data_IF_294236078912
#
_entry.id   IF_294236078912
#
_cell.length_a   1.000
_cell.length_b   1.000
_cell.length_c   1.000
_cell.angle_alpha   90.00
_cell.angle_beta   90.00
_cell.angle_gamma   90.00
#
_symmetry.space_group_name_H-M   'P 1'
#
loop_
_entity.id
_entity.type
_entity.pdbx_description
1 polymer ?
#
# COMPACT_ATOMS: atom_id res chain seq x y z
N UNK A 1 35.63 12.08 10.27
CA UNK A 1 35.03 11.30 11.10
C UNK A 1 33.77 11.73 12.04
N UNK A 2 32.83 11.16 10.93
CA UNK A 2 31.80 11.37 12.26
C UNK A 2 31.60 11.18 12.93
N UNK A 3 31.46 11.80 14.30
CA UNK A 3 31.50 11.08 15.69
C UNK A 3 29.90 10.59 16.01
N UNK A 4 30.09 8.87 16.39
CA UNK A 4 29.16 7.56 16.13
C UNK A 4 28.94 8.02 18.01
N UNK A 5 27.66 7.85 18.59
CA UNK A 5 27.85 7.53 20.56
C UNK A 5 28.49 6.08 20.20
N UNK A 6 29.01 6.14 21.61
CA UNK A 6 29.28 4.93 22.23
C UNK A 6 28.02 3.61 22.00
N UNK A 7 27.86 2.53 21.78
CA UNK A 7 26.42 1.52 21.91
C UNK A 7 25.86 1.96 20.92
N UNK A 8 25.58 2.52 19.71
CA UNK A 8 25.08 3.18 18.86
C UNK A 8 24.62 1.71 18.09
N UNK A 9 23.20 0.95 18.07
CA UNK A 9 23.02 0.20 17.07
C UNK A 9 22.48 0.63 15.53
N UNK A 10 21.79 1.78 15.85
CA UNK A 10 20.71 2.20 14.00
C UNK A 10 21.63 3.45 13.84
N UNK A 11 21.24 4.38 12.89
CA UNK A 11 21.98 5.41 12.46
C UNK A 11 20.64 5.78 11.54
N UNK A 12 19.77 6.97 11.55
CA UNK A 12 18.80 7.22 10.59
C UNK A 12 19.13 8.94 10.53
N UNK A 13 19.36 9.04 9.18
CA UNK A 13 19.45 10.44 8.35
C UNK A 13 18.33 11.77 8.33
N UNK A 14 18.13 12.56 9.11
CA UNK A 14 17.00 13.64 9.16
C UNK A 14 17.52 14.86 9.04
N UNK A 15 17.28 15.04 7.67
CA UNK A 15 17.88 16.54 7.38
C UNK A 15 19.36 16.90 7.09
N UNK A 16 19.93 17.33 7.83
CA UNK A 16 21.20 17.68 8.27
C UNK A 16 21.95 16.73 9.53
N UNK A 17 20.75 16.64 9.62
CA UNK A 17 21.34 15.71 11.31
C UNK A 17 21.29 14.22 11.29
N UNK A 18 21.95 13.63 12.03
CA UNK A 18 21.88 12.11 12.45
C UNK A 18 21.00 11.45 13.63
N UNK A 19 19.73 10.80 13.82
CA UNK A 19 19.50 10.20 14.95
C UNK A 19 20.17 8.93 15.07
N UNK A 20 20.43 8.76 15.96
CA UNK A 20 20.97 7.30 16.73
C UNK A 20 20.03 6.46 17.74
N UNK A 21 19.62 5.64 17.38
CA UNK A 21 19.13 4.43 18.61
C UNK A 21 20.51 3.95 19.63
N UNK A 22 20.27 3.67 20.66
CA UNK A 22 21.22 3.67 21.62
C UNK A 22 21.64 2.81 22.52
N UNK A 23 22.10 1.41 22.25
CA UNK A 23 21.82 0.65 23.47
C UNK A 23 22.16 1.38 25.37
N UNK A 24 21.48 1.33 25.80
CA UNK A 24 21.57 1.54 27.71
C UNK A 24 22.95 0.73 28.08
N UNK A 25 23.99 1.67 28.79
CA UNK A 25 25.06 1.25 29.03
C UNK A 25 24.70 -0.19 29.98
N UNK A 26 25.08 -1.48 29.89
CA UNK A 26 25.17 -2.59 30.41
C UNK A 26 24.19 -3.88 30.23
N UNK A 27 23.21 -2.95 29.21
CA UNK A 27 22.33 -4.47 28.39
C UNK A 27 23.36 -5.21 26.84
N UNK A 28 23.03 -5.89 27.41
CA UNK A 28 23.53 -7.08 26.23
C UNK A 28 23.32 -6.39 24.76
N UNK A 29 24.03 -6.94 23.81
CA UNK A 29 22.99 -6.64 22.42
C UNK A 29 22.00 -7.08 22.45
N UNK A 30 21.47 -7.13 21.70
CA UNK A 30 19.83 -7.97 21.38
C UNK A 30 20.50 -9.59 21.06
N UNK A 31 19.65 -10.98 21.69
CA UNK A 31 20.01 -12.05 21.29
C UNK A 31 18.98 -11.72 19.72
N UNK A 32 19.21 -12.32 18.88
CA UNK A 32 18.54 -12.63 17.92
C UNK A 32 17.34 -12.87 17.63
N UNK A 33 16.86 -14.27 19.19
CA UNK A 33 15.70 -14.76 19.74
C UNK A 33 14.39 -14.14 19.81
N UNK A 34 15.28 -12.64 20.75
CA UNK A 34 14.29 -11.78 21.43
C UNK A 34 13.98 -10.52 21.39
N UNK A 35 12.92 -10.47 20.56
CA UNK A 35 12.64 -9.37 19.70
C UNK A 35 11.80 -8.07 21.10
N UNK A 36 11.82 -8.44 22.14
CA UNK A 36 11.60 -7.44 23.27
C UNK A 36 12.79 -6.15 23.87
N UNK A 37 14.02 -6.92 23.11
CA UNK A 37 15.05 -5.86 23.93
C UNK A 37 15.16 -4.56 23.06
N UNK A 38 14.11 -3.63 22.17
CA UNK A 38 13.98 -2.43 22.11
C UNK A 38 13.50 -1.61 23.32
N UNK A 39 13.37 -2.23 24.50
CA UNK A 39 12.73 -1.62 25.69
C UNK A 39 13.76 -1.01 26.62
N UNK A 40 14.97 -0.96 26.02
CA UNK A 40 16.35 -0.39 26.66
C UNK A 40 16.89 0.95 25.85
N UNK A 41 16.40 1.51 25.10
CA UNK A 41 17.49 2.27 24.37
C UNK A 41 16.91 3.94 24.42
N UNK A 42 18.06 4.55 23.76
CA UNK A 42 17.78 6.21 24.10
C UNK A 42 17.45 6.29 22.36
N UNK A 43 17.14 7.70 22.06
CA UNK A 43 17.25 8.38 20.95
C UNK A 43 18.51 9.37 21.28
N UNK A 44 19.18 9.69 20.48
CA UNK A 44 20.34 10.68 20.44
C UNK A 44 19.99 11.62 18.91
N UNK A 45 19.83 12.94 18.93
CA UNK A 45 19.55 13.57 17.78
C UNK A 45 21.02 14.56 18.15
N UNK A 46 22.19 14.65 16.84
CA UNK A 46 23.38 15.45 16.75
C UNK A 46 23.28 15.79 15.07
N UNK A 47 24.14 17.02 15.36
CA UNK A 47 24.61 17.60 14.08
C UNK A 47 25.81 16.75 13.62
N UNK A 48 26.20 16.76 12.56
CA UNK A 48 27.49 16.29 11.90
C UNK A 48 28.84 16.04 12.83
N UNK A 49 28.88 17.64 13.58
CA UNK A 49 30.34 17.67 14.42
C UNK A 49 30.19 16.76 15.88
N UNK A 50 28.94 16.23 16.05
CA UNK A 50 29.02 15.00 17.23
C UNK A 50 27.84 16.39 18.07
N UNK A 51 27.62 17.69 18.35
CA UNK A 51 26.55 18.50 18.90
C UNK A 51 25.46 18.08 19.13
N UNK A 52 25.28 17.21 20.79
CA UNK A 52 23.92 16.76 20.82
C UNK A 52 22.75 17.61 20.74
N UNK A 53 21.79 17.81 20.13
CA UNK A 53 20.99 18.35 20.02
C UNK A 53 19.33 17.57 20.57
N UNK A 54 19.10 16.72 20.33
CA UNK A 54 18.07 16.03 21.54
C UNK A 54 18.78 14.63 21.83
N UNK A 55 17.66 14.35 23.23
CA UNK A 55 17.94 13.09 23.64
C UNK A 55 17.17 12.44 24.63
N UNK A 56 16.33 11.54 24.41
CA UNK A 56 15.42 11.06 24.85
C UNK A 56 16.13 9.23 25.64
N UNK A 57 15.86 9.03 27.00
CA UNK A 57 16.31 8.24 27.38
C UNK A 57 15.96 6.42 27.51
N UNK A 58 14.09 6.83 27.22
CA UNK A 58 13.26 5.74 26.90
C UNK A 58 12.76 5.94 25.61
N UNK A 59 13.04 5.78 24.52
CA UNK A 59 12.72 5.78 23.21
C UNK A 59 13.27 4.69 22.67
N UNK A 60 12.91 4.79 20.99
CA UNK A 60 13.41 4.08 20.39
C UNK A 60 13.14 5.09 18.72
N UNK A 61 13.82 5.11 18.32
CA UNK A 61 14.10 5.58 16.47
C UNK A 61 13.70 4.74 15.78
N UNK A 62 12.20 4.74 14.60
CA UNK A 62 12.06 4.22 14.00
C UNK A 62 12.16 5.41 12.55
N UNK A 63 12.69 4.56 11.35
CA UNK A 63 12.78 5.15 10.78
C UNK A 63 11.75 5.84 10.11
N UNK A 64 11.62 7.30 9.55
CA UNK A 64 10.11 8.21 8.81
C UNK A 64 10.40 7.33 7.33
N UNK A 65 9.49 6.52 7.31
CA UNK A 65 8.67 6.31 5.81
C UNK A 65 7.91 7.09 5.70
N UNK A 66 7.89 8.40 4.82
CA UNK A 66 6.55 9.30 4.67
C UNK A 66 6.56 9.40 3.57
N UNK A 67 6.40 8.15 2.93
CA UNK A 67 6.14 8.22 1.53
C UNK A 67 5.45 6.34 1.81
N UNK A 68 4.72 6.01 0.85
CA UNK A 68 4.14 5.07 0.73
C UNK A 68 5.75 4.04 0.29
N UNK A 69 6.36 3.17 0.93
CA UNK A 69 7.55 2.24 0.69
C UNK A 69 8.71 3.29 -0.22
N UNK A 70 8.78 4.31 -0.68
CA UNK A 70 9.82 5.39 -0.97
C UNK A 70 11.11 5.88 0.05
N UNK A 71 11.49 5.01 0.76
CA UNK A 71 12.33 5.58 1.25
C UNK A 71 14.06 5.94 1.15
N UNK A 72 13.59 6.96 0.15
CA UNK A 72 14.47 7.58 -1.02
C UNK A 72 14.76 9.00 -0.76
N UNK A 73 13.09 9.69 -0.19
CA UNK A 73 13.01 10.65 0.02
C UNK A 73 13.52 11.60 1.29
N UNK A 74 14.51 12.65 1.55
CA UNK A 74 15.14 12.83 2.60
C UNK A 74 13.83 14.04 3.40
N UNK A 75 13.84 13.36 4.96
CA UNK A 75 13.00 13.78 5.56
C UNK A 75 13.50 14.75 7.05
N UNK A 76 12.82 15.60 7.53
CA UNK A 76 13.73 16.30 8.48
C UNK A 76 12.38 15.58 10.00
N UNK A 77 11.71 14.77 9.79
CA UNK A 77 10.69 14.24 10.31
C UNK A 77 11.58 12.21 10.87
N UNK A 78 11.67 12.23 12.23
CA UNK A 78 11.64 11.14 12.56
C UNK A 78 10.41 10.33 13.63
N UNK A 79 9.70 9.06 13.38
CA UNK A 79 9.02 8.62 14.24
C UNK A 79 9.71 8.04 15.49
N UNK A 80 9.18 8.37 17.00
CA UNK A 80 10.23 8.19 18.00
C UNK A 80 8.53 7.37 19.09
N UNK A 81 8.82 6.70 18.87
CA UNK A 81 8.63 5.45 19.87
C UNK A 81 8.68 5.75 21.35
N UNK A 82 8.22 6.40 22.25
CA UNK A 82 8.53 6.02 23.93
C UNK A 82 7.93 5.29 24.54
N UNK A 83 8.61 4.70 25.02
CA UNK A 83 8.73 3.09 26.21
C UNK A 83 7.99 3.87 27.44
N UNK A 84 7.42 2.80 28.58
CA UNK A 84 7.34 3.04 29.87
C UNK A 84 8.05 2.77 30.51
N UNK A 85 8.91 3.38 32.45
CA UNK A 85 9.71 3.31 32.78
C UNK A 85 9.87 2.02 33.19
N UNK A 86 9.79 0.85 32.99
CA UNK A 86 9.15 -0.11 33.18
C UNK A 86 10.17 -0.85 31.57
N UNK A 87 9.84 -0.62 30.42
CA UNK A 87 10.18 -0.79 29.00
C UNK A 87 9.36 -1.81 28.40
N UNK A 88 8.02 -2.05 29.34
CA UNK A 88 7.17 -2.88 29.11
C UNK A 88 6.08 -2.46 27.89
N UNK A 89 5.96 -1.84 27.55
CA UNK A 89 4.72 -1.16 26.92
C UNK A 89 5.58 0.23 26.05
N UNK A 90 4.82 0.17 24.88
CA UNK A 90 4.82 2.15 24.05
C UNK A 90 3.74 2.87 25.05
N UNK A 91 4.45 3.95 25.07
CA UNK A 91 3.54 4.94 25.89
C UNK A 91 2.85 6.07 24.76
N UNK A 92 3.51 5.85 24.04
CA UNK A 92 3.85 6.96 23.14
C UNK A 92 4.17 7.30 22.05
N UNK A 93 4.14 7.19 20.54
CA UNK A 93 4.37 7.81 19.92
C UNK A 93 4.60 8.64 18.59
N UNK A 94 5.39 9.90 18.47
CA UNK A 94 5.39 10.86 18.17
C UNK A 94 6.13 11.06 16.80
N UNK A 95 5.80 12.08 16.04
CA UNK A 95 7.09 12.57 14.90
C UNK A 95 7.37 13.59 15.82
N UNK A 96 8.67 13.64 15.38
CA UNK A 96 10.40 14.75 15.85
C UNK A 96 10.61 15.52 14.17
N UNK A 97 10.36 16.59 14.39
CA UNK A 97 10.98 17.43 13.29
C UNK A 97 12.66 17.46 13.81
N UNK A 98 13.66 16.61 13.33
CA UNK A 98 15.04 16.60 13.80
C UNK A 98 15.87 18.04 13.42
N UNK A 99 15.31 18.73 12.50
CA UNK A 99 15.05 20.62 12.05
C UNK A 99 14.91 21.09 13.08
N UNK A 100 13.66 21.64 13.29
CA UNK A 100 13.36 22.84 14.20
C UNK A 100 13.02 21.83 15.21
N UNK A 101 12.96 20.94 15.72
CA UNK A 101 12.50 20.42 17.21
C UNK A 101 11.30 20.41 17.50
N UNK A 102 10.15 20.47 16.46
CA UNK A 102 8.70 20.44 16.56
C UNK A 102 8.53 18.91 17.08
N UNK A 103 7.69 18.89 17.75
CA UNK A 103 7.43 17.36 18.14
C UNK A 103 5.68 17.52 18.05
N UNK A 104 5.00 16.36 17.63
CA UNK A 104 3.46 15.99 17.03
C UNK A 104 3.67 14.36 17.89
N UNK A 105 2.67 14.46 19.47
CA UNK A 105 2.36 13.03 19.39
C UNK A 105 0.87 12.80 19.11
N UNK A 106 0.61 11.36 19.38
CA UNK A 106 -1.05 10.53 18.93
C UNK A 106 -0.56 9.93 18.09
N UNK A 107 -1.70 8.83 17.79
CA UNK A 107 -1.93 7.75 16.99
C UNK A 107 -1.53 8.57 15.42
N UNK A 108 -0.36 7.67 14.51
CA UNK A 108 -0.20 8.84 13.61
C UNK A 108 -0.71 7.80 12.50
N UNK A 109 -0.78 7.83 11.47
CA UNK A 109 -1.23 7.07 10.28
C UNK A 109 -0.60 8.03 8.72
N UNK A 110 0.27 7.18 8.47
CA UNK A 110 0.85 7.76 7.02
C UNK A 110 0.24 7.57 5.65
N UNK A 111 -0.34 8.73 5.36
CA UNK A 111 -1.53 8.60 3.84
C UNK A 111 -0.88 8.73 2.65
N UNK A 112 -0.07 9.39 2.31
CA UNK A 112 0.47 9.61 1.21
C UNK A 112 2.09 10.61 1.04
N UNK A 113 2.59 10.63 0.40
CA UNK A 113 4.27 11.45 0.19
C UNK A 113 4.28 12.56 1.00
N UNK A 114 4.72 12.71 2.45
CA UNK A 114 4.48 13.75 3.06
C UNK A 114 3.58 14.19 4.30
N UNK A 115 2.19 13.66 3.66
CA UNK A 115 1.23 13.66 4.88
C UNK A 115 0.75 12.63 5.33
N UNK A 116 0.62 12.89 6.85
CA UNK A 116 0.28 12.04 7.79
C UNK A 116 -1.24 12.46 8.65
N UNK A 117 -1.70 11.85 9.05
CA UNK A 117 -3.35 11.97 10.05
C UNK A 117 -3.09 11.63 11.52
N UNK A 118 -2.99 12.47 12.49
CA UNK A 118 -2.96 12.25 13.81
C UNK A 118 -4.25 12.83 14.78
N UNK A 119 -4.48 12.01 15.42
CA UNK A 119 -5.31 12.11 16.47
C UNK A 119 -5.01 12.90 17.34
N UNK A 120 -5.42 14.52 17.49
CA UNK A 120 -5.33 15.37 18.43
C UNK A 120 -6.15 15.02 19.82
N UNK A 121 -5.69 15.68 21.08
CA UNK A 121 -5.64 15.86 22.41
C UNK A 121 -7.59 15.73 22.68
N UNK A 122 -8.03 16.30 21.69
CA UNK A 122 -9.84 16.67 21.50
C UNK A 122 -10.40 15.53 21.08
N UNK A 123 -9.88 14.47 20.31
CA UNK A 123 -10.34 13.47 19.37
C UNK A 123 -10.42 13.76 18.38
N UNK A 124 -10.60 14.44 18.01
CA UNK A 124 -10.36 15.07 16.19
C UNK A 124 -9.29 15.02 15.27
N UNK A 125 -9.23 14.17 14.69
CA UNK A 125 -7.89 13.90 13.72
C UNK A 125 -7.59 14.77 12.29
N UNK A 126 -6.52 15.45 12.72
CA UNK A 126 -5.62 16.28 11.89
C UNK A 126 -4.99 16.01 10.45
N UNK A 127 -5.09 16.14 9.05
CA UNK A 127 -4.56 16.56 7.93
C UNK A 127 -3.34 17.10 8.25
N UNK A 128 -1.74 16.16 8.33
CA UNK A 128 -0.96 17.50 8.32
C UNK A 128 -0.08 17.29 7.08
N UNK A 129 0.46 18.24 6.75
CA UNK A 129 1.49 18.23 5.43
C UNK A 129 3.09 18.08 6.41
N UNK A 130 3.93 17.61 6.09
CA UNK A 130 5.38 17.37 6.83
C UNK A 130 6.20 17.74 5.54
N UNK A 131 5.60 17.99 4.36
CA UNK A 131 6.83 18.27 3.29
C UNK A 131 7.25 19.43 3.42
N UNK A 132 6.85 20.71 4.35
CA UNK A 132 7.12 21.93 4.43
C UNK A 132 8.64 22.04 5.51
N UNK A 133 9.55 22.87 4.46
CA UNK A 133 10.31 23.10 5.05
C UNK A 133 10.47 24.26 6.42
N UNK A 134 10.22 23.36 7.54
CA UNK A 134 9.96 24.42 8.72
C UNK A 134 9.22 23.34 9.74
N UNK A 135 7.74 24.09 10.19
CA UNK A 135 7.04 23.67 11.01
C UNK A 135 5.88 23.31 9.92
N UNK A 136 5.12 22.07 10.48
CA UNK A 136 4.05 21.46 9.70
C UNK A 136 3.15 22.34 10.18
N UNK A 137 2.28 21.85 8.48
CA UNK A 137 1.26 22.69 8.08
C UNK A 137 -0.11 21.70 8.67
N UNK A 138 -1.58 22.11 9.60
CA UNK A 138 -2.43 21.59 9.16
C UNK A 138 -3.41 22.15 8.24
N UNK A 139 -3.74 21.23 7.07
CA UNK A 139 -4.51 21.05 6.20
C UNK A 139 -6.14 20.95 6.32
N UNK A 140 -6.33 20.70 7.19
CA UNK A 140 -7.59 20.07 7.32
C UNK A 140 -7.78 19.22 9.03
N UNK A 141 -9.15 19.64 9.83
CA UNK A 141 -9.66 18.90 10.66
C UNK A 141 -10.86 18.04 10.72
N UNK A 142 -10.84 16.66 10.77
CA UNK A 142 -12.35 15.71 10.87
C UNK A 142 -12.48 15.30 12.56
N UNK A 143 -13.88 14.96 12.56
CA UNK A 143 -14.27 14.23 13.53
C UNK A 143 -13.89 12.62 14.02
N UNK A 144 -13.84 12.25 11.59
CA UNK A 144 -13.77 10.88 12.44
C UNK A 144 -12.27 10.45 11.21
N UNK A 145 -11.79 9.47 11.58
CA UNK A 145 -10.33 8.97 11.05
C UNK A 145 -10.13 9.00 9.63
N UNK A 146 -9.46 9.59 9.38
CA UNK A 146 -8.94 9.72 7.60
C UNK A 146 -7.91 8.85 7.67
N UNK A 147 -8.57 7.74 6.52
CA UNK A 147 -8.25 6.32 6.02
C UNK A 147 -7.78 6.55 4.68
N UNK A 148 -7.73 7.75 3.94
CA UNK A 148 -7.05 8.07 2.81
C UNK A 148 -6.94 9.78 2.19
N UNK A 149 -5.81 9.65 1.72
CA UNK A 149 -5.56 10.80 0.98
C UNK A 149 -4.94 11.02 -0.33
N UNK A 150 -5.24 12.19 -0.96
CA UNK A 150 -4.63 12.40 -2.32
C UNK A 150 -4.50 13.63 -2.39
N UNK A 151 -3.97 14.82 -2.65
CA UNK A 151 -3.84 16.34 -2.95
C UNK A 151 -5.34 16.57 -3.72
N UNK A 152 -6.23 17.21 -2.46
CA UNK A 152 -7.15 18.02 -2.88
C UNK A 152 -8.35 17.01 -2.44
N UNK A 153 -8.10 15.72 -2.08
CA UNK A 153 -9.04 14.90 -1.32
C UNK A 153 -8.92 14.16 -0.18
N UNK A 154 -9.40 13.72 0.34
CA UNK A 154 -9.34 12.74 2.02
C UNK A 154 -10.61 11.67 2.02
N UNK A 155 -10.62 10.86 2.43
CA UNK A 155 -11.43 9.93 2.82
C UNK A 155 -11.61 9.55 4.49
N UNK A 156 -12.82 9.89 5.19
CA UNK A 156 -12.32 9.60 6.31
C UNK A 156 -13.42 8.33 6.82
N UNK A 157 -13.67 7.52 7.71
CA UNK A 157 -14.31 6.41 8.24
C UNK A 157 -15.00 6.85 8.84
N UNK A 158 -16.07 6.81 9.08
CA UNK A 158 -17.31 6.92 10.07
C UNK A 158 -17.41 5.98 10.99
N UNK A 159 -16.86 5.60 12.05
CA UNK A 159 -16.71 4.59 12.71
C UNK A 159 -18.57 4.25 13.53
N UNK A 160 -19.11 5.34 13.58
CA UNK A 160 -20.51 5.00 13.81
C UNK A 160 -21.57 4.44 12.97
N UNK A 161 -21.02 4.55 11.78
CA UNK A 161 -21.96 3.89 10.55
C UNK A 161 -20.88 3.01 9.95
N UNK A 162 -19.91 2.69 9.82
CA UNK A 162 -19.13 1.64 9.42
C UNK A 162 -19.17 2.15 7.79
N UNK A 163 -19.44 3.40 7.24
CA UNK A 163 -19.33 3.87 6.00
C UNK A 163 -18.11 5.06 5.93
N UNK A 164 -18.16 5.02 4.72
CA UNK A 164 -16.76 5.72 4.09
C UNK A 164 -17.22 7.01 3.62
N UNK A 165 -16.70 8.51 3.75
CA UNK A 165 -16.90 9.45 2.92
C UNK A 165 -15.91 10.12 2.36
N UNK A 166 -15.65 10.71 1.05
CA UNK A 166 -15.08 11.49 0.22
C UNK A 166 -15.34 12.70 0.49
N UNK A 167 -13.97 13.47 1.03
CA UNK A 167 -14.31 15.02 1.02
C UNK A 167 -13.35 15.32 0.01
N UNK A 168 -13.66 16.43 -0.84
CA UNK A 168 -13.14 17.56 -1.65
C UNK A 168 -12.32 18.64 -0.91
N UNK A 169 -11.58 18.58 -0.86
CA UNK A 169 -11.09 19.56 -0.03
C UNK A 169 -10.79 21.44 -0.43
N UNK A 170 -11.25 21.51 -1.66
CA UNK A 170 -11.59 22.34 -3.00
C UNK A 170 -12.63 23.15 -2.81
N UNK A 171 -13.29 22.56 -2.75
CA UNK A 171 -15.26 22.97 -2.89
C UNK A 171 -15.58 22.59 -1.61
N UNK A 172 -15.43 21.41 -0.91
CA UNK A 172 -15.85 21.46 0.55
C UNK A 172 -17.41 20.21 0.31
N UNK A 173 -17.61 20.13 -0.91
CA UNK A 173 -18.63 18.58 -1.40
C UNK A 173 -17.93 16.94 -0.62
N UNK A 174 -18.70 16.51 -0.20
CA UNK A 174 -19.21 15.90 0.45
C UNK A 174 -19.83 14.21 -0.27
N UNK A 175 -19.21 13.33 -0.22
CA UNK A 175 -19.48 12.12 -1.18
C UNK A 175 -19.57 10.58 -0.52
N UNK A 176 -20.88 10.20 -0.44
CA UNK A 176 -20.24 8.84 0.73
C UNK A 176 -19.95 7.74 -0.40
N UNK A 177 -19.22 7.07 0.68
CA UNK A 177 -17.81 6.06 -0.19
C UNK A 177 -18.72 4.97 0.30
N UNK A 178 -18.53 3.77 -0.78
CA UNK A 178 -18.84 2.30 -0.71
C UNK A 178 -17.72 1.75 -0.45
N UNK A 179 -16.46 2.20 -0.78
CA UNK A 179 -15.60 1.08 -0.78
C UNK A 179 -14.33 1.83 -1.50
N UNK A 180 -12.87 2.11 -0.32
CA UNK A 180 -11.62 2.48 -0.84
C UNK A 180 -11.22 1.44 -1.02
N UNK A 181 -9.57 1.80 -1.97
CA UNK A 181 -8.58 1.32 -1.62
C UNK A 181 -7.24 2.18 -2.24
N UNK A 182 -5.93 1.47 -1.86
CA UNK A 182 -4.92 2.06 -2.03
C UNK A 182 -4.16 1.34 -2.85
N UNK A 183 -3.73 2.07 -3.83
CA UNK A 183 -2.78 1.33 -4.45
C UNK A 183 -0.80 1.62 -4.22
N UNK A 184 -0.13 1.84 -4.89
CA UNK A 184 1.45 2.02 -4.72
C UNK A 184 1.40 3.84 -4.71
N UNK A 185 0.73 4.37 -5.98
CA UNK A 185 0.76 5.72 -5.72
C UNK A 185 -1.22 6.11 -6.45
N UNK A 186 -1.95 5.63 -5.85
CA UNK A 186 -3.01 5.42 -6.53
C UNK A 186 -4.34 5.72 -5.32
N UNK A 187 -4.92 6.20 -5.13
CA UNK A 187 -6.39 6.51 -4.17
C UNK A 187 -7.56 6.33 -5.18
N UNK A 188 -8.17 4.77 -5.14
CA UNK A 188 -9.61 4.54 -5.91
C UNK A 188 -10.71 4.54 -5.07
N UNK A 189 -11.58 4.72 -5.42
CA UNK A 189 -12.58 5.18 -4.41
C UNK A 189 -14.31 4.74 -5.48
N UNK A 190 -14.92 4.35 -4.90
CA UNK A 190 -16.25 3.89 -5.49
C UNK A 190 -17.09 4.62 -4.18
N UNK A 191 -18.16 5.22 -5.15
CA UNK A 191 -19.46 5.90 -4.12
C UNK A 191 -20.69 5.26 -4.46
N UNK A 192 -21.58 5.76 -3.20
CA UNK A 192 -22.79 5.08 -3.17
C UNK A 192 -23.64 5.04 -4.60
N UNK A 193 -23.69 5.75 -5.09
CA UNK A 193 -24.39 6.83 -6.40
C UNK A 193 -23.40 6.22 -7.44
N UNK A 194 -22.69 5.16 -7.27
CA UNK A 194 -22.05 4.87 -8.65
C UNK A 194 -21.01 5.43 -9.44
N UNK A 195 -20.63 6.81 -8.89
CA UNK A 195 -19.37 7.25 -8.74
C UNK A 195 -17.70 6.29 -8.75
N UNK A 196 -16.79 6.19 -9.69
CA UNK A 196 -15.84 5.80 -9.56
C UNK A 196 -14.59 6.45 -9.76
N UNK A 197 -13.98 6.96 -8.83
CA UNK A 197 -12.69 7.56 -9.49
C UNK A 197 -11.35 6.94 -8.74
N UNK A 198 -10.27 7.56 -9.44
CA UNK A 198 -9.00 7.05 -8.88
C UNK A 198 -7.79 8.24 -9.37
N UNK A 199 -7.41 8.54 -7.93
CA UNK A 199 -6.34 9.53 -7.86
C UNK A 199 -5.02 9.57 -7.94
N UNK A 200 -4.25 10.29 -8.30
CA UNK A 200 -2.83 9.95 -8.36
C UNK A 200 -2.85 10.72 -6.77
N UNK A 201 -1.88 9.81 -6.04
CA UNK A 201 -1.81 10.31 -4.47
C UNK A 201 -0.48 11.29 -4.40
N UNK A 202 0.75 11.26 -5.44
CA UNK A 202 1.25 12.80 -5.73
C UNK A 202 0.75 13.95 -6.42
N UNK A 203 -0.10 13.43 -7.01
CA UNK A 203 -0.43 14.79 -7.32
C UNK A 203 -1.59 15.44 -7.46
N UNK A 204 -2.94 14.80 -6.62
CA UNK A 204 -4.19 14.71 -7.06
C UNK A 204 -4.76 14.53 -8.44
N UNK A 205 -4.37 14.42 -9.43
CA UNK A 205 -4.75 14.00 -10.45
C UNK A 205 -5.55 12.99 -10.98
N UNK A 206 -7.11 13.34 -11.15
CA UNK A 206 -8.11 12.22 -11.32
C UNK A 206 -7.31 11.42 -12.56
N UNK A 207 -7.11 10.51 -12.49
CA UNK A 207 -6.29 9.34 -13.13
C UNK A 207 -7.91 8.87 -14.44
N UNK A 208 -8.87 8.51 -13.54
CA UNK A 208 -9.69 7.78 -14.03
C UNK A 208 -11.26 8.42 -13.15
N UNK A 209 -12.31 8.50 -13.82
CA UNK A 209 -13.36 9.15 -13.41
C UNK A 209 -14.42 8.51 -14.64
N UNK A 210 -15.54 7.76 -13.67
CA UNK A 210 -16.37 6.66 -14.83
C UNK A 210 -17.35 6.17 -13.35
N UNK A 211 -18.53 6.23 -13.97
CA UNK A 211 -19.91 5.60 -13.48
C UNK A 211 -19.78 3.99 -13.76
N UNK A 212 -20.69 3.22 -12.28
CA UNK A 212 -20.44 1.99 -12.72
C UNK A 212 -21.92 1.77 -11.81
N UNK A 213 -22.96 1.61 -12.67
CA UNK A 213 -24.05 1.37 -11.33
C UNK A 213 -23.82 0.46 -10.55
N UNK A 214 -24.24 0.71 -9.50
CA UNK A 214 -24.86 -0.21 -8.31
C UNK A 214 -25.90 -1.59 -8.53
N UNK A 215 -25.72 -2.86 -8.73
CA UNK A 215 -26.56 -3.47 -9.15
C UNK A 215 -27.46 -3.85 -7.69
N UNK A 216 -28.86 -3.80 -7.83
CA UNK A 216 -29.92 -4.25 -7.06
C UNK A 216 -29.75 -5.44 -6.32
N UNK A 217 -29.41 -5.91 -4.96
CA UNK A 217 -29.58 -7.18 -4.57
C UNK A 217 -28.20 -7.09 -4.46
N UNK A 218 -27.19 -6.63 -4.67
CA UNK A 218 -25.94 -7.10 -4.38
C UNK A 218 -25.41 -5.89 -3.21
N UNK A 219 -24.87 -6.47 -1.85
CA UNK A 219 -24.56 -5.77 -1.05
C UNK A 219 -23.38 -5.11 -0.47
N UNK A 220 -22.48 -6.37 -1.47
CA UNK A 220 -20.87 -6.08 -1.29
C UNK A 220 -19.99 -5.38 -2.64
N UNK A 221 -19.22 -4.70 -2.07
CA UNK A 221 -18.09 -4.10 -3.20
C UNK A 221 -16.97 -4.82 -2.54
N UNK A 222 -16.10 -5.41 -3.10
CA UNK A 222 -14.48 -5.19 -3.21
C UNK A 222 -13.97 -4.30 -4.72
N UNK A 223 -12.99 -3.21 -3.86
CA UNK A 223 -12.14 -2.39 -5.33
C UNK A 223 -10.76 -2.83 -4.70
N UNK A 224 -10.41 -3.23 -6.66
CA UNK A 224 -9.02 -3.31 -6.23
C UNK A 224 -8.25 -2.84 -6.82
N UNK A 225 -7.87 -1.86 -6.42
CA UNK A 225 -6.50 -0.96 -7.08
C UNK A 225 -5.04 -1.56 -7.79
N UNK A 226 -5.29 -0.99 -9.26
CA UNK A 226 -3.91 -2.03 -10.07
C UNK A 226 -2.94 -0.70 -10.66
N UNK A 227 -2.57 0.23 -9.96
CA UNK A 227 -2.07 1.79 -9.90
C UNK A 227 -2.33 1.64 -11.68
N UNK A 228 -1.59 3.08 -12.04
CA UNK A 228 -1.88 3.73 -13.70
C UNK A 228 -3.41 4.05 -13.49
N UNK A 229 -4.23 4.30 -12.51
CA UNK A 229 -5.61 5.01 -12.37
C UNK A 229 -6.41 3.52 -13.14
N UNK A 230 -6.03 1.99 -13.27
CA UNK A 230 -7.00 1.07 -13.17
C UNK A 230 -7.30 0.46 -12.14
N UNK A 231 -8.28 0.32 -12.18
CA UNK A 231 -9.42 -0.53 -10.85
C UNK A 231 -9.97 -1.64 -11.17
N UNK A 232 -10.03 -3.00 -10.64
CA UNK A 232 -10.94 -3.76 -10.58
C UNK A 232 -12.27 -3.92 -9.47
N UNK A 233 -13.54 -3.40 -10.02
CA UNK A 233 -14.34 -3.17 -8.79
C UNK A 233 -15.02 -5.06 -8.87
N UNK A 234 -15.48 -5.76 -8.06
CA UNK A 234 -16.09 -6.85 -7.53
C UNK A 234 -17.31 -6.51 -6.59
N UNK A 235 -18.88 -6.82 -7.50
CA UNK A 235 -19.95 -6.34 -6.47
C UNK A 235 -20.23 -7.56 -7.03
N UNK A 236 -20.88 -8.70 -5.31
CA UNK A 236 -21.71 -9.65 -4.85
C UNK A 236 -22.34 -9.19 -3.50
N UNK A 237 -23.21 -10.76 -3.42
CA UNK A 237 -24.33 -11.22 -2.13
C UNK A 237 -23.47 -11.48 -1.08
N UNK A 238 -23.42 -11.41 -0.15
CA UNK A 238 -23.00 -12.33 1.09
C UNK A 238 -23.32 -13.24 1.19
N UNK A 239 -24.37 -14.16 0.79
CA UNK A 239 -24.95 -15.21 0.51
C UNK A 239 -24.05 -16.58 -0.58
N UNK A 240 -23.95 -15.73 -1.80
CA UNK A 240 -23.39 -16.62 -2.90
C UNK A 240 -22.41 -15.24 -3.54
N UNK A 241 -20.89 -16.23 -2.96
CA UNK A 241 -19.92 -15.32 -3.48
C UNK A 241 -19.57 -15.79 -4.91
N UNK A 242 -20.35 -16.55 -5.85
CA UNK A 242 -20.07 -16.82 -7.17
C UNK A 242 -21.20 -16.08 -8.05
N UNK A 243 -22.39 -15.33 -7.85
CA UNK A 243 -22.84 -14.55 -8.36
C UNK A 243 -22.39 -13.27 -8.16
N UNK A 244 -21.41 -12.97 -8.76
CA UNK A 244 -20.44 -11.56 -8.64
C UNK A 244 -20.46 -10.85 -9.91
N UNK A 245 -20.45 -10.02 -9.78
CA UNK A 245 -20.26 -9.31 -11.30
C UNK A 245 -18.68 -8.23 -11.20
N UNK A 246 -18.23 -8.49 -12.13
CA UNK A 246 -16.38 -8.05 -12.12
C UNK A 246 -16.28 -6.84 -13.34
N UNK A 247 -16.20 -5.67 -13.10
CA UNK A 247 -16.21 -4.51 -13.92
C UNK A 247 -14.36 -4.24 -13.83
N UNK A 248 -13.80 -3.47 -14.88
CA UNK A 248 -12.43 -2.86 -14.81
C UNK A 248 -12.94 -1.38 -15.34
N UNK A 249 -12.21 -0.66 -14.53
CA UNK A 249 -12.81 0.28 -14.99
C UNK A 249 -11.09 1.15 -14.66
N UNK A 250 -10.84 1.97 -16.15
CA UNK A 250 -9.74 2.64 -16.44
C UNK A 250 -9.76 3.80 -16.86
N UNK A 251 -8.57 4.33 -17.55
CA UNK A 251 -8.34 6.04 -18.03
C UNK A 251 -8.96 5.89 -19.30
N UNK A 252 -9.19 7.09 -19.56
CA UNK A 252 -10.32 6.95 -21.07
C UNK A 252 -11.36 6.83 -20.86
N UNK A 253 -12.33 6.44 -19.33
CA UNK A 253 -13.73 6.09 -19.18
C UNK A 253 -13.92 4.95 -20.04
N UNK A 254 -12.96 4.00 -19.70
CA UNK A 254 -12.54 2.62 -19.96
C UNK A 254 -13.58 2.41 -18.87
N UNK A 255 -14.61 1.13 -19.24
CA UNK A 255 -16.02 0.23 -17.91
C UNK A 255 -15.98 -0.55 -18.60
N UNK A 256 -15.63 -1.66 -18.41
CA UNK A 256 -15.77 -3.14 -19.19
C UNK A 256 -16.08 -4.06 -18.40
N UNK A 257 -17.73 -4.62 -18.15
CA UNK A 257 -17.97 -5.77 -17.26
C UNK A 257 -17.15 -7.28 -18.30
N UNK A 258 -16.68 -8.26 -17.20
CA UNK A 258 -16.37 -9.49 -17.72
C UNK A 258 -17.65 -10.30 -17.94
N UNK A 259 -17.83 -10.87 -18.73
CA UNK A 259 -18.68 -12.23 -18.97
C UNK A 259 -17.88 -13.29 -17.83
N UNK A 260 -18.44 -13.75 -16.86
CA UNK A 260 -18.21 -14.69 -15.93
C UNK A 260 -18.45 -16.18 -16.76
N UNK A 261 -19.63 -16.14 -17.67
CA UNK A 261 -20.41 -17.08 -17.92
C UNK A 261 -19.32 -17.86 -19.29
N UNK A 262 -19.24 -16.78 -20.02
CA UNK A 262 -18.65 -17.40 -21.56
C UNK A 262 -16.96 -17.71 -20.60
N UNK A 263 -16.04 -16.95 -19.89
CA UNK A 263 -15.65 -17.47 -19.16
C UNK A 263 -15.50 -18.94 -17.97
N UNK A 264 -16.10 -18.77 -17.59
CA UNK A 264 -17.27 -20.31 -16.76
C UNK A 264 -17.27 -21.41 -17.56
N UNK A 265 -17.50 -21.00 -18.92
CA UNK A 265 -17.92 -22.44 -19.87
C UNK A 265 -16.93 -22.77 -20.97
N UNK A 266 -15.76 -22.27 -20.92
CA UNK A 266 -14.38 -22.34 -21.17
C UNK A 266 -13.66 -23.44 -20.44
N UNK A 267 -13.70 -23.26 -19.31
CA UNK A 267 -13.10 -24.21 -18.44
C UNK A 267 -13.90 -24.97 -17.44
N UNK A 268 -15.32 -24.69 -17.55
CA UNK A 268 -16.12 -25.82 -17.45
C UNK A 268 -15.49 -26.27 -15.54
N UNK A 269 -15.70 -27.48 -15.20
CA UNK A 269 -14.93 -27.58 -13.72
C UNK A 269 -13.94 -27.59 -13.15
N UNK A 270 -13.48 -27.08 -14.20
CA UNK A 270 -11.95 -27.11 -14.06
C UNK A 270 -11.10 -25.33 -13.48
N UNK A 271 -12.38 -24.98 -13.49
CA UNK A 271 -12.60 -23.16 -13.26
C UNK A 271 -13.07 -22.85 -11.72
N UNK A 272 -11.39 -22.25 -11.12
CA UNK A 272 -11.80 -22.12 -9.69
C UNK A 272 -12.23 -20.99 -9.09
N UNK A 273 -12.51 -20.03 -9.78
CA UNK A 273 -13.28 -18.69 -9.72
C UNK A 273 -11.95 -17.54 -9.19
N UNK A 274 -11.08 -17.95 -9.52
CA UNK A 274 -9.98 -16.84 -9.24
C UNK A 274 -9.86 -16.33 -10.56
N UNK A 275 -10.43 -15.06 -10.74
CA UNK A 275 -9.89 -14.29 -11.49
C UNK A 275 -8.79 -13.02 -11.40
N UNK A 276 -7.26 -12.80 -11.60
CA UNK A 276 -6.85 -11.82 -10.93
C UNK A 276 -6.21 -10.61 -11.90
N UNK A 277 -6.17 -9.22 -11.73
CA UNK A 277 -5.61 -8.30 -12.29
C UNK A 277 -4.18 -8.65 -12.35
N UNK A 278 -3.51 -8.48 -13.39
CA UNK A 278 -1.99 -8.83 -13.92
C UNK A 278 -1.38 -7.81 -14.51
N UNK A 279 -1.76 -7.16 -15.39
CA UNK A 279 -1.42 -6.00 -16.28
C UNK A 279 -2.14 -5.09 -17.31
N UNK A 280 -1.64 -3.74 -17.19
CA UNK A 280 -2.39 -2.99 -18.65
C UNK A 280 -1.74 -2.94 -19.42
N UNK A 281 -2.39 -2.54 -20.83
CA UNK A 281 -1.23 -2.16 -22.20
C UNK A 281 -1.99 -1.94 -23.24
N UNK A 282 -2.09 -0.57 -24.00
CA UNK A 282 -2.69 -0.21 -25.08
C UNK A 282 -4.15 0.27 -24.73
N UNK A 283 -4.39 0.32 -23.53
CA UNK A 283 -5.97 0.66 -22.94
C UNK A 283 -6.91 -0.66 -23.26
N UNK A 284 -5.95 -1.84 -22.72
CA UNK A 284 -7.05 -3.06 -22.52
C UNK A 284 -6.38 -3.37 -21.31
N UNK A 285 -6.85 -4.17 -20.19
CA UNK A 285 -6.32 -4.80 -18.88
C UNK A 285 -6.44 -6.50 -19.28
N UNK A 286 -5.43 -6.75 -18.39
CA UNK A 286 -5.36 -8.74 -18.50
C UNK A 286 -5.48 -9.37 -17.21
N UNK A 287 -6.08 -10.55 -17.26
CA UNK A 287 -6.49 -11.11 -15.98
C UNK A 287 -5.46 -12.49 -16.10
N UNK A 288 -5.51 -13.29 -14.97
CA UNK A 288 -5.01 -14.49 -15.05
C UNK A 288 -6.54 -15.08 -14.02
N UNK A 289 -6.27 -16.49 -15.18
CA UNK A 289 -7.51 -17.14 -14.71
C UNK A 289 -6.90 -18.52 -14.25
N UNK A 290 -6.87 -19.02 -12.89
CA UNK A 290 -6.70 -20.33 -12.69
C UNK A 290 -7.44 -21.53 -13.21
N UNK A 291 -6.55 -22.41 -13.32
CA UNK A 291 -7.46 -23.76 -13.76
C UNK A 291 -6.52 -25.30 -13.32
N UNK A 292 -7.43 -26.31 -13.45
CA UNK A 292 -6.76 -27.62 -12.73
C UNK A 292 -6.42 -27.76 -14.15
N UNK A 293 -4.68 -28.12 -14.63
CA UNK A 293 -4.40 -28.69 -16.07
C UNK A 293 -4.07 -30.23 -15.57
N UNK A 294 -3.32 -30.95 -16.84
CA UNK A 294 -3.33 -32.56 -16.42
C UNK A 294 -2.29 -32.71 -15.40
N UNK A 295 -2.70 -34.11 -14.43
CA UNK A 295 -2.07 -34.08 -13.23
C UNK A 295 -2.35 -33.57 -11.95
N UNK A 296 -3.64 -32.77 -12.18
CA UNK A 296 -4.00 -31.97 -11.00
C UNK A 296 -2.96 -30.58 -10.69
N UNK A 297 -1.87 -30.29 -11.74
CA UNK A 297 -1.38 -29.36 -11.13
C UNK A 297 -2.12 -28.19 -11.93
N UNK A 298 -1.80 -27.24 -10.82
CA UNK A 298 -2.31 -25.71 -11.28
C UNK A 298 -1.53 -25.19 -12.28
N UNK A 299 -2.75 -24.53 -13.37
CA UNK A 299 -2.62 -23.79 -14.34
C UNK A 299 -2.70 -22.21 -14.29
N UNK A 300 -2.13 -21.32 -14.86
CA UNK A 300 -2.85 -19.88 -15.58
C UNK A 300 -2.35 -19.85 -16.98
N UNK A 301 -3.93 -19.36 -17.39
CA UNK A 301 -4.07 -18.54 -18.84
C UNK A 301 -3.89 -17.42 -18.09
N UNK A 302 -3.63 -15.91 -19.03
CA UNK A 302 -3.35 -14.97 -19.31
C UNK A 302 -4.96 -14.53 -20.57
N UNK A 303 -5.61 -13.82 -19.83
CA UNK A 303 -6.95 -13.54 -21.07
C UNK A 303 -7.07 -11.81 -21.03
N UNK A 304 -8.04 -11.46 -22.09
CA UNK A 304 -8.33 -10.11 -22.31
C UNK A 304 -9.25 -9.97 -21.18
N UNK A 305 -9.80 -8.53 -21.44
CA UNK A 305 -11.05 -8.21 -20.48
C UNK A 305 -12.75 -8.80 -21.39
N UNK A 306 -11.99 -9.29 -22.63
CA UNK A 306 -13.56 -9.87 -23.14
C UNK A 306 -13.14 -11.56 -23.13
N UNK A 307 -12.14 -11.94 -21.94
CA UNK A 307 -12.16 -13.52 -22.17
C UNK A 307 -11.24 -14.33 -22.94
N UNK A 308 -10.56 -13.45 -23.77
CA UNK A 308 -10.06 -14.03 -25.36
C UNK A 308 -8.55 -14.65 -24.21
N UNK A 309 -8.03 -15.99 -24.81
CA UNK A 309 -6.36 -16.24 -24.15
C UNK A 309 -5.42 -15.70 -24.67
N UNK A 310 -4.89 -14.77 -24.27
CA UNK A 310 -3.74 -14.44 -24.70
C UNK A 310 -2.33 -15.52 -24.60
N UNK A 311 -2.19 -15.60 -23.82
CA UNK A 311 -1.52 -16.89 -23.43
C UNK A 311 -1.57 -17.63 -22.27
N UNK A 312 -1.45 -19.24 -22.70
CA UNK A 312 -2.08 -20.19 -21.98
C UNK A 312 -1.08 -21.05 -21.29
N UNK A 313 -1.27 -21.87 -20.23
CA UNK A 313 -0.77 -22.79 -19.88
C UNK A 313 0.79 -22.47 -18.63
N UNK A 314 0.67 -21.21 -18.22
CA UNK A 314 1.47 -20.77 -17.57
C UNK A 314 2.11 -21.67 -15.94
N UNK A 315 2.86 -21.47 -15.32
CA UNK A 315 3.01 -22.58 -13.86
C UNK A 315 2.83 -21.02 -12.73
N UNK A 316 3.13 -19.86 -12.98
CA UNK A 316 2.45 -18.98 -12.34
C UNK A 316 1.94 -17.67 -12.94
N UNK A 317 0.91 -16.65 -13.13
CA UNK A 317 0.79 -15.87 -13.58
C UNK A 317 0.00 -14.64 -12.77
N UNK A 318 0.99 -13.47 -12.32
CA UNK A 318 0.81 -12.35 -11.45
C UNK A 318 1.49 -11.47 -11.98
N UNK A 319 0.80 -10.13 -11.67
CA UNK A 319 1.04 -8.38 -11.57
C UNK A 319 0.81 -7.97 -10.18
N UNK A 320 0.03 -8.58 -9.46
CA UNK A 320 -0.17 -7.62 -8.27
C UNK A 320 0.53 -7.24 -6.77
N UNK A 321 1.50 -7.92 -7.03
CA UNK A 321 2.67 -8.74 -5.80
C UNK A 321 3.94 -8.14 -6.14
N UNK A 322 4.26 -7.25 -7.40
CA UNK A 322 5.57 -6.69 -7.55
C UNK A 322 5.44 -5.57 -6.68
N UNK A 323 6.96 -5.17 -5.74
CA UNK A 323 6.63 -4.33 -4.93
C UNK A 323 7.04 -2.82 -5.95
N UNK A 324 7.20 -2.87 -6.95
CA UNK A 324 7.52 -2.07 -8.59
C UNK A 324 6.77 -2.09 -9.10
N UNK A 325 5.92 -1.13 -10.08
CA UNK A 325 4.71 -1.39 -11.26
C UNK A 325 6.19 -1.76 -11.72
N UNK A 326 5.30 -3.20 -12.55
CA UNK A 326 6.35 -3.64 -14.02
C UNK A 326 5.57 -2.61 -15.03
N UNK A 327 6.32 -2.45 -15.83
CA UNK A 327 5.97 -2.04 -17.21
C UNK A 327 4.90 -2.18 -17.83
N UNK A 328 3.78 -1.26 -18.73
CA UNK A 328 2.97 -1.54 -19.08
C UNK A 328 2.83 -3.16 -20.22
N UNK A 329 1.88 -4.05 -19.94
CA UNK A 329 2.00 -5.45 -20.51
C UNK A 329 3.25 -5.73 -20.11
N UNK A 330 4.01 -5.99 -18.94
CA UNK A 330 4.60 -6.93 -18.25
C UNK A 330 4.14 -7.30 -17.10
N UNK A 331 4.50 -8.78 -17.05
CA UNK A 331 3.96 -9.53 -15.72
C UNK A 331 4.95 -10.42 -14.94
N UNK A 332 5.10 -10.99 -13.75
CA UNK A 332 5.48 -12.05 -13.17
C UNK A 332 4.87 -13.31 -14.19
N UNK A 333 5.13 -13.87 -14.59
CA UNK A 333 5.49 -15.12 -15.17
C UNK A 333 5.92 -16.86 -14.52
N UNK A 334 5.84 -17.93 -14.72
CA UNK A 334 6.33 -18.97 -14.58
C UNK A 334 5.96 -20.03 -15.62
N UNK A 335 7.08 -20.41 -16.58
CA UNK A 335 6.70 -21.48 -17.56
C UNK A 335 7.99 -22.33 -17.38
N UNK A 336 7.49 -23.77 -16.80
CA UNK A 336 8.35 -24.76 -16.68
C UNK A 336 9.18 -24.38 -15.66
N UNK A 337 10.76 -24.10 -15.68
CA UNK A 337 11.73 -23.84 -14.77
C UNK A 337 12.30 -22.79 -14.90
N UNK A 338 11.66 -22.31 -15.65
CA UNK A 338 11.72 -20.45 -15.99
C UNK A 338 10.79 -19.67 -14.85
N UNK A 339 10.84 -18.56 -14.50
CA UNK A 339 10.24 -17.35 -13.89
C UNK A 339 11.30 -16.40 -13.68
N UNK A 340 10.32 -15.21 -13.97
CA UNK A 340 10.81 -13.93 -14.25
C UNK A 340 9.14 -13.25 -14.63
N UNK A 341 10.07 -11.85 -15.71
CA UNK A 341 9.39 -11.31 -15.84
C UNK A 341 8.92 -11.57 -17.71
N UNK A 342 7.90 -11.70 -18.28
CA UNK A 342 7.33 -12.07 -19.79
C UNK A 342 6.22 -10.79 -19.84
N UNK A 343 6.60 -10.37 -21.57
CA UNK A 343 5.34 -9.72 -22.22
C UNK A 343 4.29 -10.46 -22.58
N UNK A 344 3.22 -9.61 -23.56
CA UNK A 344 2.28 -10.15 -23.69
C UNK A 344 2.32 -11.08 -24.85
N UNK A 345 3.31 -11.16 -25.18
CA UNK A 345 3.65 -12.13 -26.59
C UNK A 345 4.65 -13.15 -25.78
N UNK A 346 4.50 -13.65 -24.72
CA UNK A 346 4.91 -14.78 -24.23
C UNK A 346 6.76 -14.65 -24.32
N UNK A 347 6.94 -13.44 -24.24
CA UNK A 347 8.64 -13.36 -24.64
C UNK A 347 8.91 -13.15 -23.15
N UNK A 348 10.24 -13.36 -22.48
CA UNK A 348 11.08 -13.03 -21.67
C UNK A 348 11.57 -11.85 -21.36
N UNK A 349 11.24 -10.69 -20.99
CA UNK A 349 11.88 -9.95 -20.81
C UNK A 349 13.08 -9.85 -19.83
N UNK A 350 12.95 -11.06 -18.67
CA UNK A 350 14.31 -11.15 -17.29
C UNK A 350 13.58 -12.44 -17.19
N UNK A 351 14.17 -13.79 -17.00
CA UNK A 351 14.37 -14.63 -16.67
C UNK A 351 15.03 -15.48 -15.71
N UNK A 352 14.80 -15.90 -14.95
CA UNK A 352 15.83 -16.97 -14.27
C UNK A 352 15.36 -18.34 -14.04
N UNK A 353 16.22 -19.39 -14.05
CA UNK A 353 16.06 -21.09 -13.94
C UNK A 353 15.94 -21.36 -12.56
N UNK A 354 14.72 -21.98 -12.15
CA UNK A 354 14.91 -22.31 -10.49
C UNK A 354 14.98 -24.01 -10.39
N UNK A 355 16.24 -24.19 -10.14
CA UNK A 355 16.75 -25.19 -9.77
C UNK A 355 15.82 -25.69 -8.33
N UNK A 356 14.90 -26.80 -8.47
CA UNK A 356 14.25 -27.10 -7.44
C UNK A 356 15.74 -27.84 -6.16
N UNK A 357 16.08 -27.41 -5.68
CA UNK A 357 16.35 -28.30 -4.19
C UNK A 357 15.03 -29.31 -3.98
N UNK A 358 15.08 -30.09 -3.60
CA UNK A 358 14.05 -31.27 -2.95
C UNK A 358 14.11 -31.33 -1.64
N UNK A 359 12.93 -29.64 -1.00
CA UNK A 359 12.56 -29.89 -0.06
C UNK A 359 11.84 -28.61 0.05
N UNK A 360 10.23 -28.51 0.01
CA UNK A 360 9.45 -27.18 0.43
C UNK A 360 9.72 -25.61 0.24
N UNK A 361 8.74 -25.60 -0.27
CA UNK A 361 8.33 -24.23 -0.32
C UNK A 361 8.71 -23.57 -2.07
N UNK A 362 8.49 -24.34 -2.77
CA UNK A 362 8.67 -23.32 -4.30
C UNK A 362 7.43 -22.02 -4.39
N UNK A 363 6.45 -21.94 -3.29
CA UNK A 363 5.80 -20.84 -3.30
C UNK A 363 5.87 -19.29 -2.85
N UNK A 364 7.22 -19.39 -2.19
CA UNK A 364 7.52 -18.21 -1.90
C UNK A 364 8.87 -17.36 -2.38
N UNK A 365 9.02 -17.13 -3.87
CA UNK A 365 9.96 -16.76 -4.47
C UNK A 365 9.18 -15.08 -4.60
N UNK A 366 9.55 -14.41 -3.89
CA UNK A 366 9.09 -12.87 -3.90
C UNK A 366 9.76 -12.10 -4.19
N UNK A 367 10.07 -11.65 -5.34
CA UNK A 367 10.98 -10.91 -6.61
C UNK A 367 10.76 -9.47 -5.99
#
# INVERSE_FOLDING_TARGET
ELPVPENAYTCVAAGDRLAFGIYAPGDAAPDEENDDLYQYSAVQIQERDGTVVYRNDHAAVLSVALSNGDASAPTDWLEIDTYSDDGSSIEQTSLLNATTGEERSGFVVYLSAGVASFQSENGTYQLVDLTSTGQSEVLCEFEDPISAYAPGVAVTYRQDLGDYELHDLNTGDVLEVRDESLGTNTLAVYAKDGTLRVYDQNTGAVLTDTVVTPIEGLQRTDLYNVDGGWVWLRQYDNDDYEATTRTVCGPNGTNKTLDLDAIKARYGADFHGYLWPVTAAGGEFYFSVSYQGPGRNWLYDLIDSTGNVVLAGLGSCNGYYAANPLPDGVFVARKGFEIGWMDLHGQWVYCQNIFYSSGDDAENYYF
#
